data_IF_427478293040
#
_entry.id   IF_427478293040
#
_cell.length_a   1.000
_cell.length_b   1.000
_cell.length_c   1.000
_cell.angle_alpha   90.00
_cell.angle_beta   90.00
_cell.angle_gamma   90.00
#
_symmetry.space_group_name_H-M   'P 1'
#
loop_
_entity.id
_entity.type
_entity.pdbx_description
1 polymer ?
#
# COMPACT_ATOMS: atom_id res chain seq x y z
N UNK A 1 6.23 -15.56 -9.59
CA UNK A 1 4.79 -15.24 -9.30
C UNK A 1 5.31 -13.48 -9.00
N UNK A 2 4.23 -13.10 -9.68
CA UNK A 2 3.52 -11.78 -9.24
C UNK A 2 2.12 -11.40 -8.41
N UNK A 3 2.30 -10.52 -7.87
CA UNK A 3 1.25 -9.70 -7.38
C UNK A 3 0.72 -8.44 -6.99
N UNK A 4 -0.53 -8.41 -7.09
CA UNK A 4 -1.18 -6.96 -7.28
C UNK A 4 -1.89 -6.56 -6.03
N UNK A 5 -1.49 -5.36 -5.08
CA UNK A 5 -2.88 -5.62 -4.44
C UNK A 5 -2.95 -3.68 -4.32
N UNK A 6 -4.21 -3.63 -4.14
CA UNK A 6 -4.62 -2.56 -3.82
C UNK A 6 -5.50 -1.70 -2.83
N UNK A 7 -5.04 -0.07 -2.27
CA UNK A 7 -6.01 -0.26 -1.10
C UNK A 7 -5.43 -1.29 0.05
N UNK A 8 -6.43 -1.33 1.03
CA UNK A 8 -6.11 -2.28 1.87
C UNK A 8 -6.15 -3.59 1.33
N UNK A 9 -6.27 -4.13 0.36
CA UNK A 9 -5.60 -5.16 -0.47
C UNK A 9 -4.43 -5.36 -0.57
N UNK A 10 -3.56 -3.81 -0.90
CA UNK A 10 -2.09 -3.80 -0.45
C UNK A 10 -1.25 -4.02 0.60
N UNK A 11 -2.20 -3.72 1.81
CA UNK A 11 -1.23 -3.77 3.16
C UNK A 11 -1.83 -5.14 3.36
N UNK A 12 -2.67 -6.00 3.03
CA UNK A 12 -2.98 -7.53 2.84
C UNK A 12 -1.82 -8.20 2.71
N UNK A 13 -1.56 -7.76 0.97
CA UNK A 13 -0.90 -8.55 0.25
C UNK A 13 0.89 -8.26 1.09
N UNK A 14 1.22 -6.99 1.56
CA UNK A 14 2.62 -6.83 2.06
C UNK A 14 3.12 -7.00 3.56
N UNK A 15 1.82 -7.33 4.18
CA UNK A 15 2.06 -8.59 5.37
C UNK A 15 2.05 -9.84 4.75
N UNK A 16 1.54 -10.62 3.58
CA UNK A 16 1.35 -11.98 3.45
C UNK A 16 2.89 -12.26 2.83
N UNK A 17 3.17 -11.53 2.01
CA UNK A 17 4.66 -11.10 1.10
C UNK A 17 5.81 -11.05 2.22
N UNK A 18 5.46 -10.51 3.49
CA UNK A 18 6.68 -10.47 4.42
C UNK A 18 7.12 -11.39 4.97
N UNK A 19 5.95 -12.80 5.16
CA UNK A 19 5.87 -14.06 5.66
C UNK A 19 6.47 -15.48 4.74
N UNK A 20 5.76 -14.99 3.77
CA UNK A 20 5.62 -16.46 2.64
C UNK A 20 7.02 -16.15 1.84
N UNK A 21 7.46 -15.09 1.23
CA UNK A 21 8.65 -15.01 0.73
C UNK A 21 9.07 -15.14 -0.83
N UNK A 22 8.58 -15.75 -1.59
CA UNK A 22 8.25 -15.99 -3.20
C UNK A 22 7.22 -15.13 -4.11
N UNK A 23 8.05 -14.62 -4.15
CA UNK A 23 7.68 -13.56 -5.45
C UNK A 23 8.07 -12.62 -5.87
N UNK A 24 8.26 -12.43 -7.36
CA UNK A 24 9.44 -12.04 -8.89
C UNK A 24 8.93 -10.57 -8.80
N UNK A 25 8.05 -10.07 -8.42
CA UNK A 25 7.24 -8.67 -8.04
C UNK A 25 5.67 -8.52 -7.63
N UNK A 26 5.99 -7.46 -7.17
CA UNK A 26 4.73 -6.97 -5.89
C UNK A 26 4.45 -5.37 -6.46
N UNK A 27 3.37 -5.26 -7.01
CA UNK A 27 3.12 -3.51 -6.83
C UNK A 27 1.40 -3.47 -6.26
N UNK A 28 2.37 -2.17 -5.31
CA UNK A 28 1.20 -1.60 -4.40
C UNK A 28 0.42 -0.39 -5.27
N UNK A 29 -0.87 -0.36 -5.08
CA UNK A 29 -1.36 0.80 -5.79
C UNK A 29 -2.47 1.19 -4.90
N UNK A 30 -2.30 2.46 -5.37
CA UNK A 30 -3.67 3.57 -3.91
C UNK A 30 -3.34 2.85 -2.79
N UNK A 31 -2.47 2.79 -2.38
CA UNK A 31 -2.29 1.73 -1.03
C UNK A 31 -2.82 2.71 0.08
N UNK A 32 -3.06 1.83 1.31
CA UNK A 32 -2.95 2.44 2.48
C UNK A 32 -1.31 2.08 3.17
N UNK A 33 -0.30 3.83 3.65
CA UNK A 33 0.85 3.08 4.08
C UNK A 33 0.88 2.85 5.34
N UNK A 34 -0.14 3.13 5.99
CA UNK A 34 -0.08 3.11 7.50
C UNK A 34 -1.35 2.80 7.83
N UNK A 35 -2.21 1.36 7.80
CA UNK A 35 -3.38 0.97 7.98
C UNK A 35 -3.86 0.83 9.13
N UNK A 36 -2.91 0.75 10.45
CA UNK A 36 -3.14 0.62 11.83
C UNK A 36 -3.56 1.88 12.06
N UNK A 37 -2.94 3.44 12.07
CA UNK A 37 -3.00 4.29 12.01
C UNK A 37 -4.08 5.23 11.31
N UNK A 38 -3.88 4.71 10.22
CA UNK A 38 -5.53 4.94 9.36
C UNK A 38 -6.60 4.50 10.18
N UNK A 39 -6.83 3.34 10.36
CA UNK A 39 -7.95 2.45 11.05
C UNK A 39 -8.66 3.80 12.25
N UNK A 40 -7.24 3.94 12.94
CA UNK A 40 -7.14 4.11 14.30
C UNK A 40 -7.59 5.77 14.16
N UNK A 41 -7.17 6.59 13.31
CA UNK A 41 -7.32 8.29 13.59
C UNK A 41 -7.60 8.82 12.70
N UNK A 42 -7.78 7.93 11.58
CA UNK A 42 -8.44 9.05 10.00
C UNK A 42 -9.37 9.26 9.89
N UNK A 43 -9.61 10.57 9.27
CA UNK A 43 -10.91 11.13 9.56
C UNK A 43 -11.68 10.91 8.05
N UNK A 44 -11.81 10.14 7.16
CA UNK A 44 -11.90 9.63 5.93
C UNK A 44 -13.57 8.99 6.40
N UNK A 45 -14.48 9.00 5.32
CA UNK A 45 -15.37 8.10 5.04
C UNK A 45 -15.10 6.44 5.81
N UNK A 46 -14.34 6.15 4.99
CA UNK A 46 -14.12 4.72 5.28
C UNK A 46 -13.42 4.50 6.41
N UNK A 47 -12.59 5.03 7.29
CA UNK A 47 -11.97 4.98 8.31
C UNK A 47 -12.77 5.09 10.25
N UNK A 48 -13.64 6.15 9.59
CA UNK A 48 -14.55 6.08 10.92
C UNK A 48 -15.91 5.00 10.47
N UNK A 49 -16.35 4.66 9.24
CA UNK A 49 -17.12 3.84 9.04
C UNK A 49 -16.37 2.00 9.71
N UNK A 50 -15.15 1.93 10.00
CA UNK A 50 -14.75 0.98 10.10
C UNK A 50 -14.81 1.28 11.82
N UNK A 51 -14.37 2.65 12.89
CA UNK A 51 -14.41 2.25 13.65
C UNK A 51 -15.96 2.31 14.10
N UNK A 52 -16.88 2.65 13.58
CA UNK A 52 -18.10 2.34 13.94
C UNK A 52 -19.18 1.31 14.11
N UNK A 53 -18.07 0.63 13.45
CA UNK A 53 -18.44 -0.87 12.91
C UNK A 53 -18.04 -1.76 14.12
N UNK A 54 -17.33 -1.28 14.90
CA UNK A 54 -16.60 -2.04 16.22
C UNK A 54 -17.31 -2.68 17.41
N UNK A 55 -17.54 -2.99 18.06
CA UNK A 55 -18.14 -3.47 18.63
C UNK A 55 -17.79 -3.21 20.80
N UNK A 56 -17.05 -2.02 20.44
CA UNK A 56 -16.99 -1.56 21.47
C UNK A 56 -15.55 -0.86 21.59
N UNK A 57 -15.10 -0.56 22.75
CA UNK A 57 -13.73 -0.03 23.17
C UNK A 57 -12.56 -1.20 23.18
N UNK A 58 -13.02 -2.39 23.40
CA UNK A 58 -12.08 -3.76 23.74
C UNK A 58 -11.82 -3.56 22.02
N UNK A 59 -12.32 -3.44 20.95
CA UNK A 59 -12.09 -3.66 19.86
C UNK A 59 -11.34 -2.39 19.19
N UNK A 60 -11.40 -1.46 19.43
CA UNK A 60 -10.72 -0.12 19.02
C UNK A 60 -9.33 0.04 19.78
N UNK A 61 -9.36 -0.76 21.20
CA UNK A 61 -7.78 -0.74 21.50
C UNK A 61 -7.12 -1.75 20.83
N UNK A 62 -8.14 -2.91 20.39
CA UNK A 62 -6.77 -3.53 19.39
C UNK A 62 -6.11 -3.32 18.02
N UNK A 63 -6.69 -2.13 17.49
CA UNK A 63 -6.45 -1.61 15.85
C UNK A 63 -4.91 -1.51 15.99
N UNK A 64 -4.07 -0.97 17.27
CA UNK A 64 -2.40 -0.88 17.26
C UNK A 64 -1.68 -2.62 16.91
N UNK A 65 -2.70 -4.11 17.03
CA UNK A 65 -2.20 -4.65 16.67
C UNK A 65 -2.50 -5.29 15.39
N UNK A 66 -2.73 -4.93 14.23
CA UNK A 66 -2.63 -4.53 13.13
C UNK A 66 -1.37 -3.61 12.32
N UNK A 67 -0.21 -3.28 13.29
CA UNK A 67 0.65 -2.47 12.87
C UNK A 67 1.68 -3.52 11.69
N UNK A 68 1.42 -4.91 11.90
CA UNK A 68 2.52 -5.45 10.87
C UNK A 68 1.54 -5.54 9.70
N UNK A 69 0.97 -4.71 9.69
CA UNK A 69 0.00 -5.04 8.05
C UNK A 69 0.54 -3.51 7.39
N UNK A 70 0.80 -2.57 8.44
CA UNK A 70 1.51 -1.38 7.75
C UNK A 70 2.48 -1.62 6.64
N UNK A 71 2.19 -0.92 5.32
CA UNK A 71 3.37 -1.00 4.53
C UNK A 71 4.90 -0.43 4.84
N UNK A 72 4.72 0.48 5.78
CA UNK A 72 5.87 1.02 6.54
C UNK A 72 6.66 0.08 7.55
N UNK A 73 5.85 -1.39 7.38
CA UNK A 73 6.60 -2.15 8.63
C UNK A 73 7.04 -3.48 7.61
N UNK A 74 5.66 -3.43 6.98
CA UNK A 74 6.13 -4.93 6.42
C UNK A 74 6.93 -4.93 5.26
N UNK A 75 7.22 -4.31 4.39
CA UNK A 75 7.81 -3.82 3.49
C UNK A 75 9.66 -3.89 3.93
N UNK A 76 9.76 -3.65 4.95
CA UNK A 76 11.33 -3.76 5.52
C UNK A 76 11.72 -5.30 5.15
N UNK A 77 10.91 -5.74 5.58
CA UNK A 77 11.22 -7.50 4.90
C UNK A 77 11.60 -7.86 3.77
N UNK A 78 11.02 -6.91 3.07
CA UNK A 78 10.76 -7.11 1.26
C UNK A 78 12.17 -6.48 0.44
N UNK A 79 12.76 -7.33 -0.56
CA UNK A 79 13.71 -6.96 -1.73
C UNK A 79 12.67 -5.39 -2.05
N UNK A 80 14.05 -4.29 -2.30
CA UNK A 80 12.82 -2.90 -2.62
C UNK A 80 12.86 -3.12 -4.43
N UNK A 81 13.93 -3.89 -5.29
CA UNK A 81 13.99 -4.28 -6.14
C UNK A 81 12.79 -5.04 -6.59
N UNK A 82 12.11 -5.76 -5.77
CA UNK A 82 10.98 -6.29 -6.15
C UNK A 82 9.82 -5.80 -6.13
N UNK A 83 9.60 -4.34 -5.61
CA UNK A 83 8.61 -3.78 -5.21
C UNK A 83 8.51 -2.41 -5.92
N UNK A 84 7.42 -1.89 -6.60
CA UNK A 84 6.08 -0.95 -6.95
C UNK A 84 5.24 -0.13 -6.20
N UNK A 85 5.40 0.68 -5.53
CA UNK A 85 4.18 1.82 -5.08
C UNK A 85 3.86 2.91 -6.13
N UNK A 86 2.15 2.29 -6.77
CA UNK A 86 2.01 3.76 -7.42
C UNK A 86 0.97 4.43 -6.43
N UNK A 87 1.00 5.42 -6.74
CA UNK A 87 0.68 6.83 -5.57
C UNK A 87 -0.37 7.84 -6.81
N UNK A 88 -1.35 8.03 -6.38
CA UNK A 88 -2.62 8.74 -7.21
C UNK A 88 -2.43 10.08 -6.58
N UNK A 89 -1.40 11.33 -7.18
CA UNK A 89 -1.28 12.58 -6.48
C UNK A 89 -3.00 13.36 -6.44
N UNK A 90 -3.50 12.71 -6.89
CA UNK A 90 -5.12 13.77 -7.03
C UNK A 90 -6.06 12.45 -6.22
N UNK A 91 -5.71 11.81 -5.54
CA UNK A 91 -6.20 10.80 -5.05
C UNK A 91 -7.31 11.63 -3.28
N UNK A 92 -8.35 12.14 -3.62
CA UNK A 92 -8.95 12.60 -2.54
C UNK A 92 -9.52 11.55 -1.25
N UNK A 93 -8.96 10.52 -1.44
CA UNK A 93 -8.84 9.61 -0.24
C UNK A 93 -7.74 9.37 0.87
N UNK A 94 -6.65 10.02 0.55
CA UNK A 94 -5.61 9.87 1.27
C UNK A 94 -5.27 11.30 1.76
N UNK A 95 -4.74 11.59 3.14
CA UNK A 95 -4.51 12.61 3.76
C UNK A 95 -2.83 12.82 3.44
N UNK A 96 -2.37 14.21 4.27
CA UNK A 96 -1.35 14.56 4.13
C UNK A 96 -0.21 13.55 4.48
N UNK A 97 -0.89 13.22 5.96
CA UNK A 97 0.10 11.95 6.90
C UNK A 97 0.02 10.69 5.92
N UNK A 98 -0.61 10.16 5.15
CA UNK A 98 -0.56 9.04 4.34
C UNK A 98 0.37 9.59 3.41
N UNK A 99 0.66 10.92 2.35
CA UNK A 99 1.62 11.12 1.70
C UNK A 99 3.20 10.88 2.05
N UNK A 100 2.67 11.95 3.44
CA UNK A 100 4.05 12.04 4.25
C UNK A 100 4.70 10.52 4.44
N UNK A 101 4.09 9.64 4.83
CA UNK A 101 4.86 8.10 4.70
C UNK A 101 4.98 7.58 3.43
N UNK A 102 4.75 7.50 2.11
CA UNK A 102 5.05 7.42 1.16
C UNK A 102 6.43 7.74 0.58
N UNK A 103 6.31 9.02 0.69
CA UNK A 103 7.84 10.30 0.77
C UNK A 103 8.47 9.54 1.33
N UNK A 104 8.38 8.93 2.69
CA UNK A 104 9.41 8.73 3.39
C UNK A 104 9.92 6.95 2.60
N UNK A 105 8.74 6.50 2.36
CA UNK A 105 8.78 4.90 1.31
C UNK A 105 9.54 5.41 0.29
N UNK A 106 9.72 6.73 -0.36
CA UNK A 106 10.62 6.44 -1.47
C UNK A 106 12.15 6.58 -1.29
N UNK A 107 12.93 6.69 -0.52
CA UNK A 107 14.30 6.52 -0.09
C UNK A 107 14.62 5.43 -0.17
N UNK A 108 13.84 3.97 -0.08
CA UNK A 108 14.55 2.82 -0.29
C UNK A 108 13.38 2.16 -1.67
N UNK A 109 12.46 2.52 -1.98
CA UNK A 109 10.97 1.91 -2.68
C UNK A 109 10.95 2.66 -4.14
N UNK A 110 10.75 2.07 -5.15
CA UNK A 110 10.34 2.61 -6.14
C UNK A 110 9.22 3.10 -5.82
N UNK A 111 8.60 4.20 -5.62
CA UNK A 111 7.18 5.34 -5.82
C UNK A 111 7.30 5.45 -7.27
N UNK A 112 5.94 5.45 -7.90
CA UNK A 112 5.98 6.48 -8.78
C UNK A 112 4.17 7.04 -8.38
N UNK A 113 4.53 8.28 -8.29
CA UNK A 113 3.23 9.75 -8.38
C UNK A 113 2.90 10.01 -9.61
N UNK A 114 1.70 9.60 -9.60
CA UNK A 114 0.58 9.61 -11.38
C UNK A 114 -0.23 10.87 -10.99
N UNK A 115 -0.33 11.53 -11.49
CA UNK A 115 -1.90 12.32 -11.83
C UNK A 115 -3.06 11.81 -12.10
N UNK A 116 -3.29 10.99 -11.24
CA UNK A 116 -4.79 10.03 -11.21
C UNK A 116 -5.34 10.03 -9.88
N UNK A 117 -6.84 9.98 -9.47
CA UNK A 117 -7.24 9.77 -8.33
C UNK A 117 -7.36 7.97 -7.67
N UNK A 118 -8.32 8.32 -6.93
CA UNK A 118 -8.48 6.94 -6.15
C UNK A 118 -8.51 5.62 -6.75
N UNK A 119 -8.89 5.47 -7.79
CA UNK A 119 -8.66 4.25 -8.83
C UNK A 119 -7.89 3.76 -9.17
N UNK A 120 -6.46 4.51 -9.68
CA UNK A 120 -4.99 4.52 -10.10
C UNK A 120 -5.42 3.54 -10.99
N UNK A 121 -6.28 3.84 -12.52
CA UNK A 121 -6.65 3.41 -13.60
C UNK A 121 -6.15 4.13 -15.21
N UNK A 122 -5.48 5.21 -14.63
CA UNK A 122 -5.53 6.17 -15.65
C UNK A 122 -4.42 5.52 -16.61
N UNK A 123 -4.71 5.61 -18.06
CA UNK A 123 -3.56 4.61 -18.98
C UNK A 123 -2.03 4.82 -18.52
N UNK A 124 -1.62 5.77 -17.90
CA UNK A 124 0.24 5.86 -17.04
C UNK A 124 0.21 5.15 -16.03
N UNK A 125 -1.08 5.07 -14.93
CA UNK A 125 -0.74 3.96 -13.90
C UNK A 125 -0.75 2.95 -14.67
N UNK A 126 -1.79 2.34 -15.88
CA UNK A 126 -1.39 0.85 -16.09
C UNK A 126 -0.77 0.51 -16.65
N UNK A 127 0.18 1.14 -17.54
CA UNK A 127 1.02 1.04 -18.61
C UNK A 127 2.18 1.04 -17.85
N UNK A 128 2.71 1.74 -16.61
CA UNK A 128 3.74 2.02 -15.51
C UNK A 128 3.99 0.70 -14.68
N UNK A 129 2.81 -0.01 -14.22
CA UNK A 129 2.30 -1.47 -13.85
C UNK A 129 3.29 -2.65 -14.41
N UNK A 130 2.49 -2.53 -15.81
CA UNK A 130 2.84 -3.81 -17.18
C UNK A 130 4.51 -3.49 -17.29
N UNK A 131 4.76 -2.19 -17.49
CA UNK A 131 6.56 -1.90 -17.31
C UNK A 131 7.01 -2.68 -16.77
N UNK A 132 6.42 -2.60 -15.27
CA UNK A 132 7.45 -2.73 -13.96
C UNK A 132 7.30 -4.53 -14.29
N UNK A 133 6.12 -5.22 -14.34
CA UNK A 133 6.33 -6.29 -14.51
C UNK A 133 7.04 -7.16 -15.57
N UNK A 134 6.83 -6.51 -16.76
CA UNK A 134 7.57 -6.83 -17.76
C UNK A 134 9.19 -7.24 -17.62
N UNK A 135 9.99 -5.55 -17.21
CA UNK A 135 11.22 -5.66 -16.67
C UNK A 135 11.64 -6.75 -15.78
N UNK A 136 10.56 -6.90 -14.75
CA UNK A 136 11.44 -7.89 -13.46
C UNK A 136 10.87 -9.21 -13.98
N UNK A 137 9.96 -9.53 -15.14
CA UNK A 137 9.86 -11.04 -15.67
C UNK A 137 11.30 -11.30 -16.36
N UNK A 138 11.89 -10.47 -16.89
CA UNK A 138 13.01 -10.15 -17.93
C UNK A 138 14.35 -10.44 -17.17
N UNK A 139 14.59 -9.77 -16.26
CA UNK A 139 15.68 -9.62 -15.18
C UNK A 139 15.74 -11.16 -14.26
N UNK A 140 14.38 -11.73 -14.69
CA UNK A 140 14.78 -13.56 -13.61
C UNK A 140 15.27 -14.40 -14.71
N UNK A 141 15.84 -14.39 -15.94
CA UNK A 141 15.85 -15.20 -16.98
C UNK A 141 17.77 -14.68 -16.88
#
# INVERSE_FOLDING_TARGET
MFAIGRNQGASILGYAAARTGVFDGLVFTGAIPELSRYRADGELPSARKFRASLSGPAELARIPEMRDMDLTVSLRRIPPEICLLQIGSEDDWMDEASFDAFRALERRFQVAWIADGHAMISPVALDGRWSFIERRARASY
#
